data_IF_890622791365
#
_entry.id   IF_890622791365
#
_cell.length_a   1.000
_cell.length_b   1.000
_cell.length_c   1.000
_cell.angle_alpha   90.00
_cell.angle_beta   90.00
_cell.angle_gamma   90.00
#
_symmetry.space_group_name_H-M   'P 1'
#
loop_
_entity.id
_entity.type
_entity.pdbx_description
1 polymer ?
#
# COMPACT_ATOMS: atom_id res chain seq x y z
N UNK A 1 16.57 -30.86 -37.16
CA UNK A 1 17.82 -30.82 -37.01
C UNK A 1 18.17 -29.33 -37.29
N UNK A 2 18.64 -28.86 -36.07
CA UNK A 2 19.99 -28.09 -36.16
C UNK A 2 19.74 -26.52 -36.50
N UNK A 3 19.63 -25.38 -35.27
CA UNK A 3 20.33 -25.18 -34.29
C UNK A 3 19.84 -24.60 -33.21
N UNK A 4 20.73 -24.50 -32.24
CA UNK A 4 20.51 -23.89 -30.52
C UNK A 4 21.60 -22.83 -30.90
N UNK A 5 20.73 -21.78 -30.37
CA UNK A 5 21.82 -20.26 -29.57
C UNK A 5 21.93 -20.84 -28.31
N UNK A 6 22.94 -21.26 -27.64
CA UNK A 6 23.41 -21.51 -26.36
C UNK A 6 23.87 -19.70 -26.27
N UNK A 7 23.10 -18.95 -25.79
CA UNK A 7 22.80 -17.54 -24.83
C UNK A 7 23.89 -17.92 -23.61
N UNK A 8 24.71 -17.85 -23.14
CA UNK A 8 25.13 -17.81 -21.84
C UNK A 8 24.97 -16.46 -21.12
N UNK A 9 23.77 -16.54 -20.38
CA UNK A 9 23.68 -15.26 -19.21
C UNK A 9 24.71 -15.31 -18.28
N UNK A 10 25.61 -14.40 -18.68
CA UNK A 10 26.58 -14.08 -17.28
C UNK A 10 25.91 -13.03 -16.82
N UNK A 11 25.06 -13.93 -15.73
CA UNK A 11 24.48 -12.94 -14.80
C UNK A 11 25.79 -12.26 -13.43
N UNK A 12 26.32 -11.38 -14.01
CA UNK A 12 26.86 -10.56 -13.22
C UNK A 12 26.59 -10.88 -11.64
N UNK A 13 27.28 -11.67 -10.32
CA UNK A 13 27.19 -12.18 -9.38
C UNK A 13 26.95 -11.05 -8.55
N UNK A 14 26.67 -9.91 -8.61
CA UNK A 14 26.06 -8.25 -7.69
C UNK A 14 26.36 -9.71 -6.43
N UNK A 15 27.56 -9.28 -5.67
CA UNK A 15 27.75 -9.35 -4.09
C UNK A 15 26.56 -9.47 -3.09
N UNK A 16 26.29 -10.52 -3.10
CA UNK A 16 24.95 -10.95 -1.95
C UNK A 16 25.22 -10.48 -0.93
N UNK A 17 26.89 -10.31 0.17
CA UNK A 17 26.76 -9.41 1.09
C UNK A 17 26.68 -8.12 1.10
N UNK A 18 26.90 -7.04 0.12
CA UNK A 18 27.01 -6.08 -0.17
C UNK A 18 25.42 -5.64 -0.19
N UNK A 19 24.64 -6.61 -0.84
CA UNK A 19 22.94 -5.81 -1.18
C UNK A 19 22.48 -6.51 0.33
N UNK A 20 22.88 -7.35 1.18
CA UNK A 20 22.36 -7.57 3.07
C UNK A 20 22.94 -6.02 3.09
N UNK A 21 23.78 -5.79 3.64
CA UNK A 21 24.21 -4.47 4.41
C UNK A 21 23.51 -3.45 4.03
N UNK A 22 23.28 -3.16 2.93
CA UNK A 22 22.71 -2.41 1.97
C UNK A 22 20.58 -1.98 2.24
N UNK A 23 20.29 -3.55 2.19
CA UNK A 23 18.83 -4.08 2.68
C UNK A 23 18.85 -3.75 4.18
N UNK A 24 19.66 -3.91 4.96
CA UNK A 24 19.81 -3.51 6.20
C UNK A 24 19.94 -2.24 6.66
N UNK A 25 20.48 -1.49 6.02
CA UNK A 25 20.61 0.09 6.73
C UNK A 25 19.28 0.68 5.93
N UNK A 26 18.49 0.62 4.66
CA UNK A 26 17.09 0.54 3.87
C UNK A 26 16.39 0.66 5.09
N UNK A 27 16.16 -0.57 6.04
CA UNK A 27 15.55 -1.62 6.90
C UNK A 27 15.55 -0.07 8.13
N UNK A 28 16.82 0.08 8.60
CA UNK A 28 16.74 1.11 9.31
C UNK A 28 16.38 2.38 9.01
N UNK A 29 16.52 3.01 7.92
CA UNK A 29 16.15 4.31 7.41
C UNK A 29 14.48 4.02 7.45
N UNK A 30 13.82 3.09 7.08
CA UNK A 30 12.32 2.71 6.83
C UNK A 30 12.03 2.79 8.27
N UNK A 31 12.58 2.13 9.50
CA UNK A 31 12.20 2.15 10.90
C UNK A 31 12.31 3.16 11.58
N UNK A 32 13.24 4.10 11.25
CA UNK A 32 13.74 5.65 11.63
C UNK A 32 12.05 6.36 10.91
N UNK A 33 12.19 6.42 10.18
CA UNK A 33 11.05 7.07 9.35
C UNK A 33 9.73 6.61 10.22
N UNK A 34 9.63 5.41 10.40
CA UNK A 34 7.93 4.88 10.29
C UNK A 34 7.82 5.57 11.82
N UNK A 35 8.93 5.28 13.38
CA UNK A 35 8.33 6.01 14.07
C UNK A 35 8.60 7.55 14.63
N UNK A 36 9.32 8.04 13.52
CA UNK A 36 9.01 9.75 13.61
C UNK A 36 7.39 9.68 12.93
N UNK A 37 7.28 9.31 12.32
CA UNK A 37 5.84 9.28 11.49
C UNK A 37 4.58 8.47 12.71
N UNK A 38 4.93 7.92 13.66
CA UNK A 38 4.35 7.55 14.69
C UNK A 38 3.48 8.16 15.82
N UNK A 39 4.72 9.17 15.62
CA UNK A 39 4.48 10.65 16.67
C UNK A 39 4.07 11.56 16.44
N UNK A 40 3.95 12.09 15.15
CA UNK A 40 3.05 12.76 14.57
C UNK A 40 1.73 13.34 14.69
N UNK A 41 1.19 14.32 14.45
CA UNK A 41 -0.12 14.82 14.94
C UNK A 41 -1.04 14.29 13.69
N UNK A 42 -2.65 14.36 13.55
CA UNK A 42 -3.06 14.07 12.06
C UNK A 42 -2.69 15.04 11.15
N UNK A 43 -2.77 16.55 11.57
CA UNK A 43 -2.59 17.70 11.02
C UNK A 43 -1.27 17.71 10.16
N UNK A 44 -0.23 17.76 10.81
CA UNK A 44 1.35 17.30 10.69
C UNK A 44 1.54 16.27 9.27
N UNK A 45 0.24 15.43 9.87
CA UNK A 45 0.62 14.20 8.83
C UNK A 45 -0.42 14.51 7.61
N UNK A 46 -1.20 15.54 6.93
CA UNK A 46 -1.86 15.71 6.50
C UNK A 46 -1.01 17.23 5.25
N UNK A 47 -0.28 18.08 6.21
CA UNK A 47 0.64 18.94 5.49
C UNK A 47 1.95 18.04 5.02
N UNK A 48 2.28 16.86 5.33
CA UNK A 48 3.41 15.99 5.27
C UNK A 48 3.26 15.43 4.30
N UNK A 49 1.80 14.60 3.58
CA UNK A 49 1.15 13.95 2.53
C UNK A 49 1.42 15.14 1.40
N UNK A 50 0.68 16.36 2.05
CA UNK A 50 0.72 17.13 0.84
C UNK A 50 1.85 17.68 0.29
N UNK A 51 3.09 17.93 1.10
CA UNK A 51 4.47 18.21 0.96
C UNK A 51 4.85 17.16 -0.21
N UNK A 52 4.38 16.02 0.26
CA UNK A 52 5.31 14.66 -0.83
C UNK A 52 4.67 14.71 -1.95
N UNK A 53 2.85 14.84 -2.20
CA UNK A 53 2.47 14.71 -3.27
C UNK A 53 2.87 15.84 -4.03
N UNK A 54 3.44 17.66 -3.65
CA UNK A 54 3.51 18.88 -4.33
C UNK A 54 4.95 18.00 -4.97
N UNK A 55 6.23 17.49 -4.37
CA UNK A 55 7.59 17.01 -4.84
C UNK A 55 7.56 16.17 -5.61
N UNK A 56 6.59 15.08 -5.44
CA UNK A 56 6.17 14.08 -6.16
C UNK A 56 5.51 14.82 -7.91
N UNK A 57 4.73 15.26 -7.73
CA UNK A 57 3.66 15.74 -8.92
C UNK A 57 4.18 17.04 -9.47
N UNK A 58 4.33 17.92 -8.82
CA UNK A 58 4.76 19.14 -9.34
C UNK A 58 6.44 19.48 -9.59
N UNK A 59 7.65 18.83 -8.90
CA UNK A 59 8.66 19.17 -9.05
C UNK A 59 9.54 18.17 -9.64
N UNK A 60 9.38 16.90 -8.90
CA UNK A 60 9.75 16.16 -9.98
C UNK A 60 9.47 15.31 -11.18
N UNK A 61 7.84 15.14 -11.00
CA UNK A 61 7.43 14.80 -11.87
C UNK A 61 6.74 13.21 -11.84
N UNK A 62 7.18 13.07 -11.20
CA UNK A 62 7.71 11.57 -11.03
C UNK A 62 6.41 10.48 -12.00
N UNK A 63 6.31 10.18 -12.87
CA UNK A 63 5.16 9.03 -13.14
C UNK A 63 4.18 10.02 -13.99
N UNK A 64 3.78 11.14 -14.04
CA UNK A 64 2.93 11.95 -13.85
C UNK A 64 2.61 11.75 -15.30
N UNK A 65 2.92 11.66 -16.09
CA UNK A 65 2.64 11.26 -18.00
C UNK A 65 1.63 10.38 -18.22
N UNK A 66 2.15 9.21 -16.98
CA UNK A 66 1.72 7.73 -16.97
C UNK A 66 0.38 8.40 -16.16
N UNK A 67 -0.15 8.74 -15.15
CA UNK A 67 -0.78 9.14 -14.68
C UNK A 67 -1.94 9.84 -15.58
N UNK A 68 -1.71 11.12 -16.17
CA UNK A 68 -2.53 11.65 -16.62
C UNK A 68 -3.08 10.56 -18.03
N UNK A 69 -2.32 10.07 -19.04
CA UNK A 69 -2.55 9.31 -19.91
C UNK A 69 -3.98 7.79 -19.41
N UNK A 70 -3.54 7.47 -18.14
CA UNK A 70 -4.51 6.65 -17.68
C UNK A 70 -5.90 7.94 -17.73
N UNK A 71 -5.68 8.75 -16.62
CA UNK A 71 -6.77 9.71 -16.88
C UNK A 71 -7.25 9.96 -18.37
N UNK A 72 -7.01 9.90 -19.13
CA UNK A 72 -7.71 10.28 -20.21
C UNK A 72 -8.15 8.98 -20.76
N UNK A 73 -7.45 8.22 -20.79
CA UNK A 73 -8.09 6.83 -20.87
C UNK A 73 -9.72 6.50 -20.50
N UNK A 74 -9.42 6.43 -18.87
CA UNK A 74 -10.81 6.12 -18.43
C UNK A 74 -11.75 7.41 -18.21
N UNK A 75 -11.63 8.93 -18.61
CA UNK A 75 -11.95 9.90 -18.64
C UNK A 75 -12.21 10.58 -19.52
N UNK A 76 -12.08 10.31 -21.15
CA UNK A 76 -12.02 11.10 -22.21
C UNK A 76 -12.86 12.31 -22.27
N UNK A 77 -14.15 12.22 -21.61
CA UNK A 77 -14.91 13.51 -21.32
C UNK A 77 -14.86 14.07 -20.97
N UNK A 78 -13.37 14.12 -19.44
CA UNK A 78 -13.12 15.10 -19.10
C UNK A 78 -12.20 15.95 -19.37
N UNK A 79 -12.16 17.09 -19.65
CA UNK A 79 -10.98 18.78 -19.51
C UNK A 79 -9.69 18.32 -19.06
N UNK A 80 -9.20 18.81 -19.92
CA UNK A 80 -7.41 18.24 -19.43
C UNK A 80 -7.11 19.07 -18.33
N UNK A 81 -7.78 19.80 -17.97
CA UNK A 81 -7.63 20.54 -16.64
C UNK A 81 -7.73 20.04 -15.41
N UNK A 82 -9.61 19.47 -15.61
CA UNK A 82 -9.76 18.37 -14.47
C UNK A 82 -8.95 17.28 -14.82
N UNK A 83 -8.67 16.56 -15.57
CA UNK A 83 -7.71 15.19 -15.05
C UNK A 83 -6.44 15.91 -14.69
N UNK A 84 -5.81 17.34 -14.87
CA UNK A 84 -4.58 17.39 -14.08
C UNK A 84 -5.03 17.48 -12.96
N UNK A 85 -6.10 18.64 -12.46
CA UNK A 85 -6.58 18.05 -11.04
C UNK A 85 -6.97 17.21 -9.99
N UNK A 86 -7.18 16.08 -11.03
CA UNK A 86 -7.63 14.59 -10.32
C UNK A 86 -6.01 13.68 -9.96
N UNK A 87 -5.11 14.14 -10.88
CA UNK A 87 -4.06 13.75 -11.10
C UNK A 87 -3.21 13.96 -9.93
N UNK A 88 -3.19 15.39 -9.26
CA UNK A 88 -2.64 16.15 -8.11
C UNK A 88 -3.24 15.36 -7.29
N UNK A 89 -4.46 15.39 -6.89
CA UNK A 89 -5.12 14.69 -5.67
C UNK A 89 -5.07 13.05 -5.73
N UNK A 90 -5.06 12.54 -6.70
CA UNK A 90 -4.28 11.09 -6.43
C UNK A 90 -2.98 10.74 -6.33
N UNK A 91 -1.86 11.56 -6.42
CA UNK A 91 -1.04 11.85 -5.97
C UNK A 91 -0.90 11.97 -4.09
N UNK A 92 -2.08 13.17 -3.47
CA UNK A 92 -2.00 13.66 -2.29
C UNK A 92 -2.57 12.25 -1.65
N UNK A 93 -3.42 11.48 -2.20
CA UNK A 93 -4.10 10.35 -1.60
C UNK A 93 -3.12 9.36 -1.73
N UNK A 94 -2.03 9.10 -2.39
CA UNK A 94 -1.31 8.19 -2.58
C UNK A 94 -0.09 8.29 -1.31
N UNK A 95 -0.13 9.52 -1.51
CA UNK A 95 1.03 10.27 0.14
C UNK A 95 0.39 9.83 1.20
N UNK A 96 -0.96 10.19 1.47
CA UNK A 96 -1.69 9.79 2.20
C UNK A 96 -1.89 8.68 2.97
N UNK A 97 -1.88 7.18 1.69
CA UNK A 97 -2.45 6.20 1.99
C UNK A 97 -0.78 5.85 2.55
N UNK A 98 -0.05 5.89 1.83
CA UNK A 98 1.55 5.25 2.61
C UNK A 98 1.75 5.56 3.61
N UNK A 99 1.67 7.04 4.17
CA UNK A 99 1.74 7.54 5.91
C UNK A 99 0.53 7.08 6.85
N UNK A 100 -0.78 6.23 6.20
CA UNK A 100 -1.44 6.01 7.32
C UNK A 100 -0.79 4.45 7.08
N UNK A 101 -0.54 3.63 5.96
CA UNK A 101 0.49 1.99 6.02
C UNK A 101 1.15 2.08 7.12
N UNK A 102 2.18 3.50 7.09
CA UNK A 102 3.41 3.26 8.48
C UNK A 102 2.37 3.58 9.69
N UNK A 103 1.32 4.52 9.75
CA UNK A 103 0.99 4.37 11.27
C UNK A 103 0.19 3.45 11.46
N UNK A 104 -0.64 2.41 10.56
CA UNK A 104 -1.54 1.35 11.30
C UNK A 104 -0.30 0.55 11.69
N UNK A 105 0.48 0.74 12.15
CA UNK A 105 1.07 -0.64 13.25
C UNK A 105 0.61 0.05 14.86
N UNK A 106 0.54 1.54 14.87
CA UNK A 106 0.57 2.37 15.83
C UNK A 106 -1.03 2.07 16.07
N UNK A 107 -2.15 2.03 15.76
CA UNK A 107 -3.26 1.95 15.89
C UNK A 107 -3.63 0.23 16.53
N UNK A 108 -4.93 0.87 16.91
CA UNK A 108 -5.47 -0.21 18.27
C UNK A 108 -7.09 -0.75 17.09
N UNK A 109 -7.43 -1.95 17.67
CA UNK A 109 -9.05 -1.70 16.83
C UNK A 109 -10.34 -0.61 16.87
N UNK A 110 -10.28 0.06 18.24
CA UNK A 110 -11.39 1.14 18.35
C UNK A 110 -10.87 2.07 17.24
N UNK A 111 -9.53 2.70 17.11
CA UNK A 111 -9.00 3.39 16.22
C UNK A 111 -9.54 3.05 14.76
N UNK A 112 -9.33 2.36 14.40
CA UNK A 112 -9.71 1.96 12.98
C UNK A 112 -11.01 1.87 13.02
N UNK A 113 -11.52 1.15 13.94
CA UNK A 113 -13.15 1.20 13.78
C UNK A 113 -14.17 2.95 13.80
N UNK A 114 -13.09 3.27 14.40
CA UNK A 114 -13.48 4.83 14.16
C UNK A 114 -13.50 5.72 12.96
N UNK A 115 -12.60 5.10 12.30
CA UNK A 115 -12.86 5.68 10.50
C UNK A 115 -12.95 4.46 9.86
N UNK A 116 -13.76 3.66 10.02
CA UNK A 116 -14.82 3.29 9.49
C UNK A 116 -16.47 3.52 9.17
N UNK A 117 -17.45 3.85 7.82
CA UNK A 117 -18.38 3.97 7.77
C UNK A 117 -18.75 3.01 6.93
N UNK A 118 -19.77 2.56 7.40
CA UNK A 118 -20.25 1.70 5.96
C UNK A 118 -21.88 1.43 5.66
N UNK A 119 -21.87 2.00 4.29
CA UNK A 119 -23.01 2.00 3.60
C UNK A 119 -23.88 0.89 3.78
N UNK A 120 -24.05 0.13 4.04
CA UNK A 120 -24.48 -1.48 4.68
C UNK A 120 -23.88 -1.58 5.80
N UNK A 121 -24.20 -1.75 7.24
CA UNK A 121 -23.44 -1.81 8.31
C UNK A 121 -23.66 -3.24 8.76
N UNK A 122 -24.88 -4.22 8.71
CA UNK A 122 -25.12 -4.95 8.64
C UNK A 122 -24.45 -6.34 7.59
N UNK A 123 -23.92 -6.11 6.68
CA UNK A 123 -23.00 -6.68 5.20
C UNK A 123 -22.56 -7.52 5.73
N UNK A 124 -21.34 -7.13 6.81
CA UNK A 124 -20.54 -7.88 6.75
C UNK A 124 -20.70 -9.33 7.94
N UNK A 125 -21.52 -9.18 9.05
CA UNK A 125 -22.07 -9.50 9.69
C UNK A 125 -23.02 -10.54 9.11
N UNK A 126 -23.99 -10.55 7.86
CA UNK A 126 -24.61 -11.57 6.63
C UNK A 126 -23.49 -12.21 6.25
N UNK A 127 -22.73 -11.37 5.92
CA UNK A 127 -21.87 -12.32 5.44
C UNK A 127 -21.01 -13.58 5.98
N UNK A 128 -20.86 -12.96 7.49
CA UNK A 128 -20.04 -14.00 8.60
C UNK A 128 -21.29 -15.38 8.65
N UNK A 129 -22.60 -15.10 9.02
CA UNK A 129 -23.14 -16.00 9.03
C UNK A 129 -23.97 -17.03 8.13
N UNK A 130 -23.50 -16.50 6.46
CA UNK A 130 -23.94 -17.03 5.64
C UNK A 130 -23.19 -17.83 5.31
N UNK A 131 -21.81 -17.47 5.31
CA UNK A 131 -20.72 -18.57 4.69
C UNK A 131 -21.02 -20.22 5.17
N UNK A 132 -21.27 -20.40 6.66
CA UNK A 132 -21.75 -21.83 7.22
C UNK A 132 -20.78 -22.39 7.21
N UNK A 133 -19.09 -22.34 7.64
CA UNK A 133 -17.92 -22.66 7.74
C UNK A 133 -17.83 -23.01 6.63
N UNK A 134 -17.92 -22.77 5.17
CA UNK A 134 -17.53 -23.22 3.96
C UNK A 134 -16.66 -21.24 3.78
N UNK A 135 -15.09 -21.40 3.31
CA UNK A 135 -14.14 -20.25 3.32
C UNK A 135 -14.90 -18.98 1.85
N UNK A 136 -14.67 -18.23 2.45
CA UNK A 136 -14.97 -17.06 0.66
C UNK A 136 -13.72 -16.26 0.31
N UNK A 137 -13.99 -15.79 -0.60
CA UNK A 137 -12.40 -14.50 -0.91
C UNK A 137 -13.10 -13.57 -1.32
N UNK A 138 -12.54 -12.49 -0.34
CA UNK A 138 -12.62 -11.21 -0.36
C UNK A 138 -11.73 -10.80 -1.67
N UNK A 139 -12.20 -9.82 -2.61
CA UNK A 139 -11.82 -9.41 -3.24
C UNK A 139 -11.84 -7.57 -3.07
N UNK A 140 -10.35 -6.75 -3.21
CA UNK A 140 -10.50 -5.74 -3.80
C UNK A 140 -9.80 -5.29 -4.94
N UNK A 141 -9.95 -3.72 -5.13
CA UNK A 141 -9.16 -2.65 -5.75
C UNK A 141 -7.56 -2.28 -5.27
N UNK A 142 -6.90 -1.88 -5.99
CA UNK A 142 -5.88 -0.84 -5.23
C UNK A 142 -6.61 0.47 -5.16
N UNK A 143 -7.80 0.82 -4.45
CA UNK A 143 -8.82 1.96 -4.49
C UNK A 143 -9.11 2.36 -2.69
N UNK A 144 -9.14 3.62 -2.55
CA UNK A 144 -9.14 3.87 -1.49
C UNK A 144 -7.68 3.67 -0.54
N UNK A 145 -8.15 3.54 0.90
CA UNK A 145 -7.05 2.77 1.58
C UNK A 145 -7.69 0.85 2.11
N UNK A 146 -6.69 0.59 1.03
CA UNK A 146 -6.58 -0.65 0.77
C UNK A 146 -6.36 -1.76 2.34
N UNK A 147 -5.28 -1.39 2.68
CA UNK A 147 -4.39 -1.44 3.98
C UNK A 147 -5.04 -1.43 5.11
N UNK A 148 -5.76 0.01 5.58
CA UNK A 148 -6.48 0.54 6.68
C UNK A 148 -8.11 -0.93 6.54
N UNK A 149 -8.46 -0.70 5.46
CA UNK A 149 -9.93 -1.76 5.65
C UNK A 149 -9.68 -3.13 5.60
N UNK A 150 -8.56 -3.74 4.93
CA UNK A 150 -8.04 -5.01 5.28
C UNK A 150 -8.25 -5.22 6.79
N UNK A 151 -7.19 -4.62 7.06
CA UNK A 151 -6.72 -4.70 8.70
C UNK A 151 -7.60 -4.83 9.54
N UNK A 152 -8.71 -3.92 8.75
CA UNK A 152 -10.03 -3.76 10.25
C UNK A 152 -11.02 -4.78 9.96
N UNK A 153 -10.85 -5.55 8.35
CA UNK A 153 -11.97 -6.38 8.11
C UNK A 153 -11.54 -7.62 9.08
N UNK A 154 -9.75 -7.92 8.72
CA UNK A 154 -9.27 -9.16 9.39
C UNK A 154 -9.62 -9.31 10.80
N UNK A 155 -9.42 -8.13 11.81
CA UNK A 155 -9.42 -8.01 13.06
C UNK A 155 -10.88 -8.06 13.34
N UNK A 156 -11.47 -7.76 12.85
CA UNK A 156 -12.71 -7.81 13.54
C UNK A 156 -13.74 -8.63 13.03
N UNK A 157 -14.01 -9.19 11.84
CA UNK A 157 -14.98 -10.32 10.89
C UNK A 157 -14.37 -11.27 10.62
N UNK A 158 -12.76 -11.26 10.71
CA UNK A 158 -12.52 -12.24 9.79
C UNK A 158 -10.84 -12.85 10.75
N UNK A 159 -10.99 -13.22 11.83
CA UNK A 159 -9.75 -13.72 12.62
C UNK A 159 -8.97 -14.71 11.81
N UNK A 160 -8.15 -14.89 11.43
CA UNK A 160 -6.96 -15.85 10.46
C UNK A 160 -7.25 -15.95 8.89
N UNK A 161 -8.03 -14.61 8.49
CA UNK A 161 -7.89 -14.64 7.19
C UNK A 161 -6.43 -14.66 6.43
N UNK A 162 -5.79 -15.03 5.16
CA UNK A 162 -5.03 -14.89 4.48
C UNK A 162 -5.30 -14.08 3.65
N UNK A 163 -3.80 -13.22 3.50
CA UNK A 163 -3.25 -11.78 2.47
C UNK A 163 -2.56 -12.73 1.26
N UNK A 164 -2.72 -12.92 0.15
CA UNK A 164 -1.59 -12.97 -1.21
C UNK A 164 -0.53 -11.69 -1.34
N UNK A 165 0.55 -12.28 -0.91
CA UNK A 165 1.31 -11.13 -0.69
C UNK A 165 2.69 -11.63 -1.69
N UNK A 166 3.05 -10.65 -2.69
CA UNK A 166 4.46 -10.04 -3.54
C UNK A 166 5.76 -10.27 -2.76
N UNK A 167 6.48 -10.86 -2.21
CA UNK A 167 8.00 -10.99 -1.59
C UNK A 167 8.55 -9.65 -2.49
N UNK A 168 9.17 -8.85 -1.17
CA UNK A 168 9.40 -7.76 -1.95
C UNK A 168 10.90 -7.98 -2.06
N UNK A 169 11.98 -7.25 -1.99
CA UNK A 169 13.22 -7.41 -2.75
C UNK A 169 14.05 -7.11 -1.23
N UNK A 170 13.25 -6.42 -0.35
CA UNK A 170 13.96 -6.09 0.92
C UNK A 170 13.58 -7.00 1.80
N UNK A 171 14.52 -8.26 2.61
CA UNK A 171 13.80 -9.06 3.31
C UNK A 171 13.41 -8.87 4.43
N UNK A 172 14.15 -7.74 5.06
CA UNK A 172 14.02 -7.19 6.43
C UNK A 172 12.37 -5.87 6.59
N UNK A 173 12.30 -5.55 5.23
CA UNK A 173 11.41 -4.79 5.21
C UNK A 173 9.87 -5.63 4.57
N UNK A 174 10.22 -6.64 4.02
CA UNK A 174 9.28 -7.57 3.77
C UNK A 174 9.10 -8.69 4.95
N UNK A 175 9.56 -8.49 6.07
CA UNK A 175 9.59 -9.65 6.89
C UNK A 175 8.73 -8.36 8.02
N UNK A 176 8.99 -7.31 8.17
CA UNK A 176 8.60 -5.80 8.80
C UNK A 176 7.06 -6.03 8.53
N UNK A 177 6.68 -5.52 7.39
CA UNK A 177 5.77 -5.50 6.57
C UNK A 177 4.47 -6.87 6.84
N UNK A 178 5.36 -8.21 6.68
CA UNK A 178 4.90 -9.38 6.79
C UNK A 178 4.29 -9.05 8.72
N UNK A 179 4.89 -8.63 9.51
CA UNK A 179 4.92 -8.93 10.74
C UNK A 179 4.01 -7.54 11.54
N UNK A 180 3.89 -6.92 10.66
CA UNK A 180 2.60 -5.90 10.66
C UNK A 180 1.39 -6.30 10.24
N UNK A 181 1.08 -7.00 9.11
CA UNK A 181 -0.31 -7.68 8.59
C UNK A 181 -0.77 -8.48 9.59
N UNK A 182 0.08 -9.31 10.41
CA UNK A 182 -0.05 -10.96 11.17
C UNK A 182 -1.02 -10.25 12.47
N UNK A 183 -0.23 -8.52 13.01
CA UNK A 183 -0.90 -7.83 14.07
C UNK A 183 -2.25 -8.17 14.01
N UNK A 184 -2.55 -7.46 12.54
CA UNK A 184 -4.19 -7.45 12.28
C UNK A 184 -4.92 -9.14 11.79
N UNK A 185 -4.13 -9.74 11.92
CA UNK A 185 -4.65 -11.57 11.27
C UNK A 185 -4.30 -11.36 9.84
N UNK A 186 -3.98 -10.67 9.48
CA UNK A 186 -3.93 -10.99 7.23
C UNK A 186 -2.34 -11.43 7.43
#
# INVERSE_FOLDING_TARGET
>A
MIFGRSGVFFGKKRNALSNDRKYYIEYLLFRGIEKLIHILPGFAIEALASFLAFLGFSVLKYRRKVALENLARAFPEKPVAERMRIARESYRHFAMLMLEFMKISSWDLPKLESMMQFDQPDTMQRLVKSYGGKGFVLVTGHFGNWETIAAYLAAKYFPGGMGIIKKQRNHYIDKHVIDMRKRWQL
#
